data_IF_317480394996
#
_entry.id   IF_317480394996
#
_cell.length_a   1.000
_cell.length_b   1.000
_cell.length_c   1.000
_cell.angle_alpha   90.00
_cell.angle_beta   90.00
_cell.angle_gamma   90.00
#
_symmetry.space_group_name_H-M   'P 1'
#
loop_
_entity.id
_entity.type
_entity.pdbx_description
1 polymer ?
#
# COMPACT_ATOMS: atom_id res chain seq x y z
N UNK A 1 -27.38 -8.71 52.39
CA UNK A 1 -26.27 -9.13 52.20
C UNK A 1 -25.35 -10.02 50.66
N UNK A 2 -24.87 -9.50 49.96
CA UNK A 2 -25.20 -10.27 48.69
C UNK A 2 -23.93 -11.13 48.80
N UNK A 3 -23.75 -12.08 48.49
CA UNK A 3 -22.85 -13.15 48.63
C UNK A 3 -22.04 -13.37 47.67
N UNK A 4 -20.35 -13.17 47.83
CA UNK A 4 -19.56 -13.02 46.40
C UNK A 4 -19.59 -14.00 45.29
N UNK A 5 -20.54 -14.99 45.85
CA UNK A 5 -21.13 -16.04 44.63
C UNK A 5 -22.25 -15.36 43.67
N UNK A 6 -22.95 -14.47 44.08
CA UNK A 6 -23.66 -14.08 43.63
C UNK A 6 -23.12 -12.50 42.84
N UNK A 7 -22.32 -11.98 43.63
CA UNK A 7 -21.79 -10.90 42.75
C UNK A 7 -21.15 -11.21 41.06
N UNK A 8 -19.83 -12.30 41.59
CA UNK A 8 -18.99 -13.09 40.82
C UNK A 8 -20.18 -13.40 39.55
N UNK A 9 -21.21 -14.47 39.66
CA UNK A 9 -22.39 -14.78 38.94
C UNK A 9 -23.00 -13.05 38.05
N UNK A 10 -23.56 -12.15 38.61
CA UNK A 10 -24.20 -10.97 37.85
C UNK A 10 -22.60 -10.18 36.82
N UNK A 11 -21.73 -10.30 37.65
CA UNK A 11 -20.32 -9.49 36.57
C UNK A 11 -20.16 -10.49 35.30
N UNK A 12 -20.19 -11.78 35.59
CA UNK A 12 -20.38 -12.50 34.44
C UNK A 12 -21.14 -12.66 33.33
N UNK A 13 -22.77 -12.30 33.87
CA UNK A 13 -23.38 -12.27 33.12
C UNK A 13 -23.58 -11.10 32.39
N UNK A 14 -23.10 -9.73 32.79
CA UNK A 14 -22.91 -8.36 32.76
C UNK A 14 -21.84 -8.42 31.20
N UNK A 15 -20.29 -9.21 31.57
CA UNK A 15 -19.45 -9.11 30.56
C UNK A 15 -19.84 -9.87 29.84
N UNK A 16 -20.70 -11.13 29.99
CA UNK A 16 -21.27 -11.86 28.39
C UNK A 16 -21.73 -10.94 27.68
N UNK A 17 -23.36 -10.23 28.04
CA UNK A 17 -23.91 -9.55 27.98
C UNK A 17 -23.11 -7.99 26.94
N UNK A 18 -22.28 -7.13 27.44
CA UNK A 18 -21.45 -6.57 26.66
C UNK A 18 -20.45 -6.99 25.52
N UNK A 19 -20.03 -8.25 25.92
CA UNK A 19 -19.57 -9.06 25.04
C UNK A 19 -20.03 -9.48 23.35
N UNK A 20 -21.31 -9.62 23.67
CA UNK A 20 -22.43 -9.70 22.76
C UNK A 20 -22.90 -7.80 21.66
N UNK A 21 -22.42 -7.26 22.31
CA UNK A 21 -22.71 -5.70 21.71
C UNK A 21 -21.96 -5.11 20.43
N UNK A 22 -20.56 -5.99 20.24
CA UNK A 22 -19.85 -5.68 19.68
C UNK A 22 -19.32 -4.55 19.18
N UNK A 23 -18.77 -3.36 20.54
CA UNK A 23 -18.55 -2.73 21.17
C UNK A 23 -17.04 -2.81 21.60
N UNK A 24 -16.49 -4.18 21.68
CA UNK A 24 -15.38 -4.36 21.41
C UNK A 24 -14.43 -3.57 20.35
N UNK A 25 -13.12 -3.01 20.41
CA UNK A 25 -12.44 -2.26 19.60
C UNK A 25 -12.15 -3.35 18.75
N UNK A 26 -12.50 -3.29 17.90
CA UNK A 26 -12.02 -4.51 15.92
C UNK A 26 -11.08 -3.77 15.98
N UNK A 27 -9.96 -4.13 16.37
CA UNK A 27 -8.47 -3.81 15.77
C UNK A 27 -8.54 -3.58 14.33
N UNK A 28 -8.36 -2.46 13.46
CA UNK A 28 -8.90 -2.74 12.20
C UNK A 28 -7.56 -2.85 11.66
N UNK A 29 -7.41 -4.17 10.63
CA UNK A 29 -6.16 -4.97 10.15
C UNK A 29 -6.42 -4.39 9.31
N UNK A 30 -5.92 -2.38 9.09
CA UNK A 30 -5.89 -1.89 8.07
C UNK A 30 -4.54 -1.93 7.36
N UNK A 31 -3.16 -3.15 7.86
CA UNK A 31 -1.89 -3.41 7.70
C UNK A 31 -2.31 -4.57 6.42
N UNK A 32 -1.99 -4.26 4.96
CA UNK A 32 -2.09 -5.24 4.09
C UNK A 32 -1.07 -6.02 3.91
N UNK A 33 -0.91 -6.51 4.79
CA UNK A 33 0.68 -7.17 5.31
C UNK A 33 0.68 -8.30 4.39
N UNK A 34 0.19 -8.99 3.48
CA UNK A 34 0.64 -9.64 2.36
C UNK A 34 1.05 -9.02 1.51
N UNK A 35 0.56 -7.31 0.92
CA UNK A 35 0.88 -6.52 -0.01
C UNK A 35 2.16 -6.49 0.06
N UNK A 36 2.65 -5.71 1.37
CA UNK A 36 4.15 -5.48 1.73
C UNK A 36 5.03 -6.60 1.51
N UNK A 37 5.12 -7.93 2.30
CA UNK A 37 5.48 -9.33 1.90
C UNK A 37 5.39 -9.26 0.21
N UNK A 38 5.15 -8.88 -0.64
CA UNK A 38 5.18 -9.34 -1.84
C UNK A 38 6.82 -8.93 -2.17
N UNK A 39 7.01 -10.05 -2.85
CA UNK A 39 8.51 -9.67 -3.45
C UNK A 39 8.76 -9.54 -5.08
N UNK A 40 7.43 -9.51 -5.57
CA UNK A 40 7.62 -9.43 -7.25
C UNK A 40 6.18 -8.26 -7.23
N UNK A 41 6.83 -7.37 -8.55
CA UNK A 41 5.34 -7.12 -9.02
C UNK A 41 3.97 -7.53 -9.10
N UNK A 42 4.33 -8.37 -9.93
CA UNK A 42 3.09 -9.15 -10.28
C UNK A 42 2.61 -9.72 -9.06
N UNK A 43 3.37 -10.18 -7.75
CA UNK A 43 2.92 -10.93 -6.62
C UNK A 43 1.59 -9.83 -6.34
N UNK A 44 2.46 -8.51 -6.31
CA UNK A 44 2.08 -7.10 -5.53
C UNK A 44 0.59 -6.81 -5.72
N UNK A 45 0.73 -6.98 -7.36
CA UNK A 45 -0.70 -6.15 -7.94
C UNK A 45 -1.82 -7.20 -7.66
N UNK A 46 -1.36 -8.69 -7.70
CA UNK A 46 -2.11 -9.64 -7.45
C UNK A 46 -2.47 -9.89 -6.10
N UNK A 47 -2.32 -9.63 -4.97
CA UNK A 47 -2.26 -9.15 -3.86
C UNK A 47 -3.53 -8.37 -3.22
N UNK A 48 -2.79 -6.95 -4.53
CA UNK A 48 -3.93 -5.69 -4.68
C UNK A 48 -5.00 -5.97 -5.21
N UNK A 49 -5.62 -6.99 -5.94
CA UNK A 49 -6.51 -7.59 -6.49
C UNK A 49 -6.58 -6.90 -8.09
N UNK A 50 -5.68 -6.54 -8.66
CA UNK A 50 -5.69 -6.21 -10.25
C UNK A 50 -4.88 -7.25 -10.78
N UNK A 51 -5.28 -7.35 -12.30
CA UNK A 51 -4.98 -8.12 -13.03
C UNK A 51 -3.99 -8.27 -13.61
N UNK A 52 -3.04 -8.69 -14.15
CA UNK A 52 -2.24 -8.92 -15.03
C UNK A 52 -1.66 -6.93 -15.22
N UNK A 53 -0.75 -6.51 -14.82
CA UNK A 53 -0.22 -5.65 -15.60
C UNK A 53 -0.64 -5.14 -16.97
N UNK A 54 -1.17 -4.34 -17.35
CA UNK A 54 -0.79 -3.72 -18.98
C UNK A 54 0.11 -2.47 -19.27
N UNK A 55 1.11 -2.48 -19.69
CA UNK A 55 1.56 -1.02 -19.63
C UNK A 55 0.93 -0.10 -20.89
N UNK A 56 0.19 1.30 -19.95
CA UNK A 56 -0.19 2.41 -20.90
C UNK A 56 0.62 3.40 -20.51
N UNK A 57 0.39 4.73 -21.43
CA UNK A 57 0.29 5.62 -21.56
C UNK A 57 0.05 6.99 -20.30
N UNK A 58 -1.30 6.31 -20.08
CA UNK A 58 -2.01 7.42 -19.35
C UNK A 58 -1.91 6.82 -17.66
N UNK A 59 -0.44 6.39 -17.25
CA UNK A 59 0.27 6.20 -16.22
C UNK A 59 1.42 6.79 -16.36
N UNK A 60 1.87 7.69 -15.53
CA UNK A 60 3.05 8.79 -15.48
C UNK A 60 3.87 8.18 -14.44
N UNK A 61 5.18 8.28 -14.55
CA UNK A 61 6.15 8.33 -13.11
C UNK A 61 6.77 9.69 -13.25
N UNK A 62 7.17 10.43 -12.25
CA UNK A 62 7.72 11.23 -12.09
C UNK A 62 8.94 10.97 -11.32
N UNK A 63 10.16 11.16 -11.68
CA UNK A 63 11.56 11.15 -10.63
C UNK A 63 12.47 11.49 -11.08
N UNK A 64 13.71 11.82 -10.60
CA UNK A 64 15.01 11.77 -11.31
C UNK A 64 15.50 10.53 -12.33
N UNK A 65 16.03 10.47 -13.20
CA UNK A 65 16.95 9.39 -13.81
C UNK A 65 18.43 8.91 -13.29
N UNK A 66 18.58 9.89 -11.94
CA UNK A 66 20.14 9.91 -11.27
C UNK A 66 19.63 10.47 -10.43
N UNK A 67 19.68 8.94 -9.17
CA UNK A 67 19.58 9.91 -7.56
C UNK A 67 20.89 9.33 -6.70
N UNK A 68 21.09 10.68 -6.24
CA UNK A 68 22.46 11.30 -5.56
C UNK A 68 21.78 10.78 -4.09
N UNK A 69 21.06 10.19 -3.74
CA UNK A 69 20.66 10.07 -1.91
C UNK A 69 19.89 9.01 -2.31
N UNK A 70 20.21 7.92 -2.31
CA UNK A 70 19.02 6.43 -2.08
C UNK A 70 17.98 6.67 -0.95
N UNK A 71 18.71 7.43 -0.14
CA UNK A 71 17.60 7.22 1.70
C UNK A 71 16.27 8.44 1.17
N UNK A 72 16.37 8.96 0.21
CA UNK A 72 15.46 9.91 -0.09
C UNK A 72 15.07 10.69 -1.87
N UNK A 73 14.54 9.28 -2.20
CA UNK A 73 14.44 9.69 -3.77
C UNK A 73 12.83 10.18 -3.72
N UNK A 74 12.86 11.55 -4.36
CA UNK A 74 11.71 11.79 -5.15
C UNK A 74 11.42 11.32 -5.90
N UNK A 75 9.73 10.59 -5.85
CA UNK A 75 9.37 9.21 -7.04
C UNK A 75 7.69 10.31 -6.95
N UNK A 76 7.18 10.36 -7.93
CA UNK A 76 5.90 10.55 -8.58
C UNK A 76 5.11 9.75 -9.08
N UNK A 77 3.71 9.64 -9.50
CA UNK A 77 3.15 9.31 -9.83
C UNK A 77 1.65 9.34 -10.35
N UNK A 78 1.60 9.62 -11.42
CA UNK A 78 0.02 10.72 -11.67
C UNK A 78 -0.23 9.55 -12.90
N UNK A 79 -1.86 9.71 -13.21
CA UNK A 79 -2.80 8.95 -13.82
C UNK A 79 -4.27 9.75 -14.58
N UNK A 80 -4.45 9.64 -16.00
CA UNK A 80 -5.01 10.65 -16.21
C UNK A 80 -6.45 9.34 -16.66
N UNK A 81 -6.00 7.97 -16.05
CA UNK A 81 -7.08 6.98 -15.87
C UNK A 81 -9.03 6.99 -15.14
N UNK A 82 -10.06 7.33 -15.37
CA UNK A 82 -11.18 7.61 -15.11
C UNK A 82 -11.19 6.07 -14.19
N UNK A 83 -12.04 6.00 -13.10
CA UNK A 83 -11.90 5.47 -12.21
C UNK A 83 -11.03 4.32 -11.61
N UNK A 84 -10.08 5.00 -11.30
CA UNK A 84 -8.87 4.38 -10.44
C UNK A 84 -9.34 4.12 -8.89
N UNK A 85 -8.59 3.35 -8.36
CA UNK A 85 -9.48 2.23 -7.20
C UNK A 85 -8.13 3.08 -6.32
N UNK A 86 -6.93 2.42 -7.13
CA UNK A 86 -6.22 2.18 -6.00
C UNK A 86 -4.31 2.80 -7.29
N UNK A 87 -4.15 3.32 -6.76
CA UNK A 87 -2.37 3.44 -7.06
C UNK A 87 -1.23 3.07 -6.60
N UNK A 88 -0.49 2.26 -6.77
CA UNK A 88 0.64 1.39 -6.41
C UNK A 88 1.87 2.19 -6.69
N UNK A 89 2.92 2.39 -6.08
CA UNK A 89 4.27 2.40 -6.18
C UNK A 89 4.94 1.44 -6.05
N UNK A 90 5.83 0.90 -6.34
CA UNK A 90 6.56 -0.41 -6.77
C UNK A 90 8.47 -0.47 -7.11
N UNK A 91 9.26 -0.74 -6.59
CA UNK A 91 10.53 -1.22 -6.71
C UNK A 91 10.94 -2.19 -7.11
N UNK A 92 11.52 -2.59 -7.95
CA UNK A 92 11.40 -4.07 -8.54
C UNK A 92 12.80 -4.95 -6.94
N UNK A 93 13.36 -4.16 -6.74
CA UNK A 93 14.93 -4.47 -6.39
C UNK A 93 15.15 -4.08 -4.67
N UNK A 94 13.93 -3.58 -4.39
CA UNK A 94 13.79 -3.21 -3.15
C UNK A 94 13.60 -4.65 -2.48
N UNK A 95 14.21 -4.09 -0.90
CA UNK A 95 13.40 -6.11 -0.20
C UNK A 95 12.02 -6.16 0.26
N UNK A 96 11.07 -4.59 0.25
CA UNK A 96 9.80 -4.82 0.11
C UNK A 96 9.69 -4.09 -1.21
N UNK A 97 8.79 -4.77 -2.53
CA UNK A 97 8.36 -4.47 -3.80
C UNK A 97 7.61 -3.12 -3.52
N UNK A 98 6.42 -3.38 -2.50
CA UNK A 98 5.65 -2.04 -2.88
C UNK A 98 6.07 -1.35 -1.49
N UNK A 99 6.17 0.20 -2.03
CA UNK A 99 6.70 1.15 -1.63
C UNK A 99 5.57 2.26 -1.11
N UNK A 100 4.30 2.48 -1.63
CA UNK A 100 3.39 3.31 -1.56
C UNK A 100 2.11 2.70 -1.92
N UNK A 101 0.95 2.52 -1.13
CA UNK A 101 -0.11 2.40 -1.84
C UNK A 101 -1.12 3.49 -1.71
N UNK A 102 -2.01 4.34 -2.59
CA UNK A 102 -2.50 5.43 -2.47
C UNK A 102 -4.59 4.63 -3.01
N UNK A 103 -5.32 4.77 -1.82
CA UNK A 103 -6.87 4.69 -2.04
C UNK A 103 -7.16 6.19 -2.71
N UNK A 104 -7.54 6.23 -3.64
CA UNK A 104 -8.49 7.18 -4.85
C UNK A 104 -9.96 7.08 -4.82
N UNK A 105 -10.30 8.22 -4.43
CA UNK A 105 -11.47 8.06 -4.62
C UNK A 105 -11.80 8.89 -6.15
N UNK A 106 -13.50 9.43 -6.94
CA UNK A 106 -13.56 10.31 -7.67
C UNK A 106 -13.09 11.80 -7.14
N UNK A 107 -13.14 12.10 -6.26
CA UNK A 107 -13.06 13.30 -6.19
C UNK A 107 -11.77 13.98 -5.64
N UNK A 108 -10.83 12.59 -5.86
CA UNK A 108 -9.35 13.22 -5.43
C UNK A 108 -9.01 12.91 -7.18
N UNK A 109 -7.79 13.87 -7.09
CA UNK A 109 -7.20 14.20 -8.28
C UNK A 109 -5.86 13.28 -8.38
N UNK A 110 -5.58 12.04 -9.52
CA UNK A 110 -4.47 10.80 -9.32
C UNK A 110 -3.38 11.28 -9.63
N UNK A 111 -3.09 12.40 -8.69
CA UNK A 111 -1.44 13.07 -8.38
C UNK A 111 -0.55 12.92 -7.55
N UNK A 112 0.31 11.56 -6.92
CA UNK A 112 0.65 11.86 -5.61
C UNK A 112 2.31 11.85 -5.88
N UNK A 113 2.51 12.67 -5.08
CA UNK A 113 4.40 12.73 -4.47
C UNK A 113 4.99 12.37 -3.40
N UNK A 114 5.78 11.32 -3.60
CA UNK A 114 6.47 10.36 -2.21
C UNK A 114 8.22 10.63 -2.03
N UNK A 115 8.67 10.55 -1.29
CA UNK A 115 9.96 10.12 -1.17
C UNK A 115 9.87 8.78 -0.50
N UNK A 116 10.60 8.18 -1.36
CA UNK A 116 10.94 6.70 -0.93
C UNK A 116 12.32 6.28 -0.87
N UNK A 117 12.89 5.18 -0.18
CA UNK A 117 14.34 4.97 0.07
C UNK A 117 14.53 3.57 -1.13
N UNK A 118 15.49 3.76 -1.80
CA UNK A 118 15.93 2.42 -2.88
C UNK A 118 17.44 2.48 -2.43
N UNK A 119 17.25 1.18 -2.48
CA UNK A 119 18.85 0.32 -2.01
C UNK A 119 19.84 0.40 -3.16
N UNK A 120 19.50 0.34 -4.20
CA UNK A 120 20.22 0.00 -5.56
C UNK A 120 19.31 0.50 -7.04
N UNK A 121 20.08 0.40 -8.04
CA UNK A 121 19.71 1.13 -9.25
C UNK A 121 18.81 -0.12 -9.96
N UNK A 122 17.14 0.52 -9.75
CA UNK A 122 16.01 -0.66 -10.05
C UNK A 122 15.08 0.15 -11.03
N UNK A 123 14.15 -0.78 -11.46
CA UNK A 123 13.33 0.03 -12.07
C UNK A 123 12.11 0.34 -11.18
N UNK A 124 11.01 1.11 -11.54
CA UNK A 124 10.21 1.62 -10.35
C UNK A 124 9.03 1.25 -11.29
N UNK A 125 8.02 1.19 -10.73
CA UNK A 125 6.82 1.18 -11.34
C UNK A 125 5.52 1.49 -10.79
N UNK A 126 4.66 2.12 -11.25
CA UNK A 126 3.51 2.96 -11.15
C UNK A 126 2.37 1.85 -11.69
N UNK A 127 1.65 1.73 -10.59
CA UNK A 127 0.43 0.74 -11.35
C UNK A 127 -1.03 1.25 -11.12
N UNK A 128 -1.45 1.69 -11.79
CA UNK A 128 -3.45 2.10 -11.59
C UNK A 128 -3.94 1.01 -11.59
N UNK A 129 -4.64 0.32 -10.45
CA UNK A 129 -5.82 -0.59 -10.73
C UNK A 129 -7.43 0.36 -10.89
N UNK A 130 -8.01 0.09 -11.47
CA UNK A 130 -9.34 0.14 -11.55
C UNK A 130 -10.31 0.02 -10.99
N UNK A 131 -11.52 0.24 -11.06
CA UNK A 131 -12.47 -0.48 -10.13
C UNK A 131 -13.22 -1.83 -10.57
N UNK A 132 -12.68 -1.98 -11.97
CA UNK A 132 -13.39 -3.32 -13.07
C UNK A 132 -11.85 -4.28 -12.48
N UNK A 133 -10.81 -3.54 -11.48
CA UNK A 133 -10.00 -4.86 -11.13
C UNK A 133 -8.54 -4.84 -12.42
N UNK A 134 -8.94 -3.93 -12.95
CA UNK A 134 -7.83 -3.70 -14.73
C UNK A 134 -6.83 -3.30 -13.65
N UNK A 135 -5.65 -4.10 -14.42
CA UNK A 135 -3.93 -2.84 -13.55
C UNK A 135 -3.35 -2.68 -15.00
N UNK A 136 -3.03 -1.50 -14.73
CA UNK A 136 -2.67 -0.49 -15.97
C UNK A 136 -0.63 0.22 -15.01
N UNK A 137 0.08 -0.10 -15.66
CA UNK A 137 1.30 0.31 -15.18
C UNK A 137 1.84 1.08 -16.24
N UNK A 138 2.90 1.57 -15.76
CA UNK A 138 4.22 2.29 -16.55
C UNK A 138 5.26 2.10 -15.30
N UNK A 139 6.50 2.21 -16.35
CA UNK A 139 8.38 1.83 -15.90
C UNK A 139 9.00 2.90 -16.21
N UNK A 140 10.29 3.23 -15.09
CA UNK A 140 10.69 4.03 -15.17
C UNK A 140 12.01 3.62 -14.46
N UNK A 141 13.30 3.48 -15.11
CA UNK A 141 14.50 3.10 -14.48
C UNK A 141 15.17 4.72 -13.85
N UNK A 142 15.53 4.12 -12.34
CA UNK A 142 16.07 4.74 -11.33
C UNK A 142 17.78 4.48 -11.05
N UNK A 143 18.13 5.00 -11.43
CA UNK A 143 19.88 4.68 -11.24
C UNK A 143 20.03 5.54 -9.71
N UNK A 144 21.06 4.71 -8.75
CA UNK A 144 21.34 5.40 -7.25
C UNK A 144 22.50 5.07 -7.36
N UNK A 145 23.12 5.95 -6.82
CA UNK A 145 24.45 6.41 -7.27
C UNK A 145 25.38 5.57 -5.51
N UNK A 146 24.45 6.25 -4.24
CA UNK A 146 24.41 5.96 -3.26
C UNK A 146 23.28 4.95 -2.58
N UNK A 147 23.34 3.83 -2.72
CA UNK A 147 22.25 3.02 -1.86
C UNK A 147 21.59 3.73 -0.59
N UNK A 148 20.81 3.73 -0.37
CA UNK A 148 19.38 4.00 0.69
C UNK A 148 19.38 3.36 1.79
N UNK A 149 19.50 2.02 1.66
CA UNK A 149 19.20 0.48 2.51
C UNK A 149 19.95 -0.16 3.53
N UNK A 150 20.76 1.18 3.74
CA UNK A 150 22.03 0.75 4.51
C UNK A 150 21.50 1.68 6.10
N UNK A 151 20.50 1.16 6.59
CA UNK A 151 20.71 1.24 8.08
C UNK A 151 22.14 0.38 8.47
#
# INVERSE_FOLDING_TARGET
MQTRRETLKHSAAVAGLLASTGLFPHYAQAFEKAAFDAKSVADAVKVMGGAAPVESKDVTITGPDIAENGAVVPLGVSTSLANVKRVLLLVEKNPSALIAMFNVSPDVDANFSTRAKMGQSSDVYAVAITNDGKAFFAKKEVKVTLGGCGG
#
